data_IF_137856730544
#
_entry.id   IF_137856730544
#
_cell.length_a   1.000
_cell.length_b   1.000
_cell.length_c   1.000
_cell.angle_alpha   90.00
_cell.angle_beta   90.00
_cell.angle_gamma   90.00
#
_symmetry.space_group_name_H-M   'P 1'
#
loop_
_entity.id
_entity.type
_entity.pdbx_description
1 polymer ?
#
# COMPACT_ATOMS: atom_id res chain seq x y z
N UNK A 1 18.29 -5.11 -13.81
CA UNK A 1 17.36 -4.44 -12.58
C UNK A 1 17.36 -3.20 -12.45
N UNK A 2 18.29 -1.84 -11.30
CA UNK A 2 18.55 -0.75 -12.05
C UNK A 2 18.19 -0.29 -13.62
N UNK A 3 18.68 -0.65 -13.97
CA UNK A 3 18.90 -0.13 -15.89
C UNK A 3 17.42 0.08 -15.87
N UNK A 4 16.20 -1.18 -15.69
CA UNK A 4 14.83 -1.08 -16.17
C UNK A 4 14.08 0.39 -15.37
N UNK A 5 14.39 0.51 -14.09
CA UNK A 5 13.68 0.93 -13.51
C UNK A 5 14.28 3.05 -13.70
N UNK A 6 15.42 3.14 -13.77
CA UNK A 6 15.33 4.12 -14.58
C UNK A 6 15.05 4.82 -15.43
N UNK A 7 14.35 3.67 -16.37
CA UNK A 7 14.28 4.41 -17.46
C UNK A 7 12.66 4.46 -17.45
N UNK A 8 12.26 3.95 -16.73
CA UNK A 8 10.49 4.11 -16.37
C UNK A 8 10.34 5.66 -15.58
N UNK A 9 11.60 6.14 -14.82
CA UNK A 9 11.49 6.83 -14.22
C UNK A 9 12.20 8.23 -14.54
N UNK A 10 12.58 7.95 -15.93
CA UNK A 10 13.34 8.68 -16.68
C UNK A 10 11.61 9.34 -17.42
N UNK A 11 11.17 8.40 -17.77
CA UNK A 11 10.09 8.44 -18.83
C UNK A 11 8.77 9.47 -18.00
N UNK A 12 9.10 9.08 -16.35
CA UNK A 12 7.90 9.56 -15.41
C UNK A 12 8.32 11.14 -15.26
N UNK A 13 9.86 11.13 -15.24
CA UNK A 13 10.21 12.80 -15.08
C UNK A 13 9.97 13.58 -16.10
N UNK A 14 9.71 13.29 -17.54
CA UNK A 14 9.52 13.97 -18.94
C UNK A 14 7.63 14.35 -19.05
N UNK A 15 7.27 13.99 -17.59
CA UNK A 15 5.75 13.84 -17.81
C UNK A 15 5.41 13.73 -19.26
N UNK A 16 5.66 12.91 -19.59
CA UNK A 16 5.32 12.23 -21.47
C UNK A 16 5.07 11.11 -21.67
N UNK A 17 3.50 10.68 -21.30
CA UNK A 17 3.47 9.34 -21.98
C UNK A 17 2.74 9.71 -23.38
N UNK A 18 3.45 10.27 -24.56
CA UNK A 18 2.51 10.23 -26.03
C UNK A 18 1.54 9.00 -26.17
N UNK A 19 0.42 9.24 -26.74
CA UNK A 19 -0.53 8.27 -27.01
C UNK A 19 -1.45 7.53 -25.97
N UNK A 20 -1.08 8.05 -24.94
CA UNK A 20 -2.16 7.97 -23.82
C UNK A 20 -3.38 8.99 -23.81
N UNK A 21 -4.84 8.68 -23.68
CA UNK A 21 -5.56 9.75 -23.80
C UNK A 21 -5.84 10.40 -22.44
N UNK A 22 -6.12 11.77 -22.91
CA UNK A 22 -6.05 13.11 -21.86
C UNK A 22 -7.46 12.59 -21.20
N UNK A 23 -8.45 11.99 -21.19
CA UNK A 23 -9.74 11.77 -20.29
C UNK A 23 -9.59 10.01 -20.51
N UNK A 24 -9.71 9.27 -19.41
CA UNK A 24 -10.45 7.84 -19.46
C UNK A 24 -11.71 8.03 -19.70
N UNK A 25 -12.27 7.48 -20.34
CA UNK A 25 -13.80 6.59 -20.42
C UNK A 25 -14.17 5.69 -19.79
N UNK A 26 -13.45 4.59 -19.45
CA UNK A 26 -13.64 3.62 -19.13
C UNK A 26 -12.58 2.80 -18.36
N UNK A 27 -12.56 1.98 -17.00
CA UNK A 27 -11.11 1.49 -16.52
C UNK A 27 -10.51 0.86 -17.19
N UNK A 28 -11.18 0.07 -18.00
CA UNK A 28 -10.22 -0.39 -19.05
C UNK A 28 -9.28 -0.70 -19.93
N UNK A 29 -9.36 1.29 -20.69
CA UNK A 29 -8.78 1.94 -21.09
C UNK A 29 -7.29 1.44 -20.27
N UNK A 30 -7.34 1.54 -18.93
CA UNK A 30 -5.66 1.62 -18.27
C UNK A 30 -4.53 0.58 -18.70
N UNK A 31 -5.06 -0.68 -19.58
CA UNK A 31 -4.26 -1.67 -20.27
C UNK A 31 -3.53 -0.43 -21.68
N UNK A 32 -3.83 0.27 -21.94
CA UNK A 32 -2.88 1.15 -23.43
C UNK A 32 -2.03 1.72 -22.68
N UNK A 33 -1.62 2.26 -21.37
CA UNK A 33 -0.16 1.62 -20.36
C UNK A 33 0.79 0.79 -20.53
N UNK A 34 0.14 -0.30 -20.42
CA UNK A 34 0.91 -1.70 -20.10
C UNK A 34 0.85 -2.11 -21.58
N UNK A 35 0.72 -1.34 -22.57
CA UNK A 35 0.52 -1.81 -23.80
C UNK A 35 1.56 -1.08 -24.57
N UNK A 36 1.97 0.20 -24.52
CA UNK A 36 2.49 1.50 -24.96
C UNK A 36 4.29 0.95 -23.86
N UNK A 37 4.04 1.26 -23.10
CA UNK A 37 5.19 1.63 -21.97
C UNK A 37 5.57 0.50 -20.99
N UNK A 38 5.22 -0.02 -20.69
CA UNK A 38 5.53 -1.46 -19.64
C UNK A 38 4.78 -2.86 -20.19
N UNK A 39 5.30 -3.76 -19.60
CA UNK A 39 4.59 -5.02 -19.63
C UNK A 39 3.45 -4.87 -18.74
N UNK A 40 2.47 -6.19 -19.15
CA UNK A 40 1.01 -6.42 -18.43
C UNK A 40 1.54 -6.78 -17.22
N UNK A 41 1.02 -6.38 -15.93
CA UNK A 41 1.28 -7.11 -14.70
C UNK A 41 0.72 -8.31 -14.46
N UNK A 42 0.92 -9.42 -13.41
CA UNK A 42 -0.41 -10.21 -13.52
C UNK A 42 -1.68 -10.06 -12.89
N UNK A 43 -0.95 -9.05 -11.67
CA UNK A 43 -2.07 -8.42 -11.20
C UNK A 43 -3.14 -7.70 -11.79
N UNK A 44 -2.81 -7.41 -13.27
CA UNK A 44 -4.18 -6.83 -14.14
C UNK A 44 -5.17 -7.57 -14.41
N UNK A 45 -5.07 -9.16 -14.61
CA UNK A 45 -5.92 -10.27 -15.16
C UNK A 45 -7.23 -10.58 -14.25
N UNK A 46 -6.72 -10.58 -13.12
CA UNK A 46 -8.11 -10.50 -11.82
C UNK A 46 -8.24 -9.41 -10.65
N UNK A 47 -7.99 -8.38 -11.20
CA UNK A 47 -8.09 -7.58 -10.33
C UNK A 47 -9.39 -7.06 -9.31
N UNK A 48 -10.22 -7.37 -10.29
CA UNK A 48 -11.54 -7.19 -9.47
C UNK A 48 -11.71 -8.57 -8.84
N UNK A 49 -11.29 -9.29 -9.31
CA UNK A 49 -11.85 -11.05 -8.18
C UNK A 49 -11.52 -10.53 -6.60
N UNK A 50 -12.15 -10.85 -5.78
CA UNK A 50 -12.66 -10.70 -4.47
C UNK A 50 -11.05 -11.61 -3.55
N UNK A 51 -11.20 -12.90 -3.97
CA UNK A 51 -10.04 -13.99 -3.43
C UNK A 51 -9.09 -13.19 -4.06
N UNK A 52 -8.56 -12.56 -5.35
CA UNK A 52 -7.05 -12.29 -5.63
C UNK A 52 -6.95 -10.88 -4.99
N UNK A 53 -7.88 -9.83 -4.61
CA UNK A 53 -7.98 -8.54 -3.46
C UNK A 53 -7.53 -9.04 -1.98
N UNK A 54 -8.03 -10.34 -1.30
CA UNK A 54 -7.60 -10.49 -0.32
C UNK A 54 -6.02 -11.06 -0.16
N UNK A 55 -6.06 -12.25 -1.84
CA UNK A 55 -4.80 -12.53 -1.45
C UNK A 55 -3.28 -11.21 -1.54
N UNK A 56 -3.62 -10.15 -1.93
CA UNK A 56 -2.53 -8.94 -2.03
C UNK A 56 -1.78 -8.74 -0.53
N UNK A 57 -2.66 -8.76 0.32
CA UNK A 57 -2.22 -8.70 1.51
C UNK A 57 -1.28 -9.53 2.42
N UNK A 58 -1.25 -11.04 1.53
CA UNK A 58 -0.34 -11.88 1.85
C UNK A 58 0.85 -12.26 0.98
N UNK A 59 0.84 -11.76 -0.28
CA UNK A 59 1.81 -12.54 -1.25
C UNK A 59 2.07 -11.07 -2.34
N UNK A 60 1.59 -10.01 -2.45
CA UNK A 60 2.31 -8.78 -2.55
C UNK A 60 2.85 -7.30 -1.43
N UNK A 61 3.55 -6.27 -1.82
CA UNK A 61 4.16 -5.33 -1.63
C UNK A 61 4.05 -5.06 -0.27
N UNK A 62 2.86 -5.17 -0.09
CA UNK A 62 2.21 -5.21 1.98
C UNK A 62 1.50 -6.20 2.36
N UNK A 63 2.75 -7.13 2.52
CA UNK A 63 2.45 -8.13 2.99
C UNK A 63 2.24 -7.99 5.20
N UNK A 64 2.36 -6.90 5.12
CA UNK A 64 2.72 -6.77 6.95
C UNK A 64 1.94 -6.31 7.64
N UNK A 65 0.44 -5.65 7.20
CA UNK A 65 -0.18 -5.10 7.64
C UNK A 65 -1.62 -6.41 8.38
N UNK A 66 -1.78 -7.14 7.58
CA UNK A 66 -2.82 -8.64 8.02
C UNK A 66 -2.54 -8.86 9.12
N UNK A 67 -3.90 -9.21 9.85
CA UNK A 67 -3.78 -9.84 11.67
C UNK A 67 -4.71 -10.44 11.53
N UNK A 68 -4.70 -11.72 12.24
CA UNK A 68 -6.01 -12.23 13.05
C UNK A 68 -7.07 -11.51 13.63
N UNK A 69 -7.95 -11.86 13.71
CA UNK A 69 -8.87 -11.42 15.07
C UNK A 69 -8.96 -12.44 15.91
N UNK A 70 -8.39 -11.65 17.28
CA UNK A 70 -8.26 -12.61 18.05
C UNK A 70 -9.50 -12.51 19.40
N UNK A 71 -10.32 -11.07 19.38
CA UNK A 71 -11.50 -10.77 20.01
C UNK A 71 -12.52 -9.67 19.31
N UNK A 72 -13.52 -10.04 19.57
CA UNK A 72 -14.35 -8.81 18.89
C UNK A 72 -14.27 -7.14 18.96
N UNK A 73 -13.45 -6.71 20.28
CA UNK A 73 -13.16 -5.36 20.17
C UNK A 73 -12.25 -5.05 19.64
N UNK A 74 -11.27 -5.82 18.73
CA UNK A 74 -10.63 -5.52 17.35
C UNK A 74 -11.76 -5.49 16.10
N UNK A 75 -12.75 -5.73 16.18
CA UNK A 75 -13.57 -5.28 14.86
C UNK A 75 -14.72 -4.50 15.36
N UNK A 76 -15.36 -4.73 16.55
CA UNK A 76 -16.53 -4.13 16.66
C UNK A 76 -16.27 -2.40 16.61
N UNK A 77 -15.23 -1.96 17.02
CA UNK A 77 -15.35 -0.53 16.71
C UNK A 77 -15.45 -0.27 15.51
N UNK A 78 -15.15 -0.97 14.76
CA UNK A 78 -14.33 -0.66 12.75
C UNK A 78 -16.10 -1.41 12.10
N UNK A 79 -16.51 -1.83 12.68
CA UNK A 79 -17.70 -2.54 11.70
C UNK A 79 -19.32 -2.41 12.54
N UNK A 80 -20.14 -2.07 12.22
CA UNK A 80 -21.41 -1.62 12.76
C UNK A 80 -22.28 -2.87 13.44
N UNK A 81 -22.96 -3.21 14.41
CA UNK A 81 -23.62 -4.10 15.12
C UNK A 81 -23.75 -4.81 13.81
N UNK A 82 -25.56 -4.64 13.08
CA UNK A 82 -25.55 -4.90 12.04
C UNK A 82 -24.81 -5.79 10.91
N UNK A 83 -23.86 -5.60 10.75
CA UNK A 83 -22.74 -6.28 9.76
C UNK A 83 -22.13 -7.31 10.53
N UNK A 84 -21.63 -6.84 11.81
CA UNK A 84 -21.15 -8.67 12.46
C UNK A 84 -22.63 -9.51 13.07
N UNK A 85 -23.54 -8.86 13.01
CA UNK A 85 -24.66 -9.85 13.17
C UNK A 85 -25.59 -10.53 12.28
N UNK A 86 -24.79 -10.17 11.06
CA UNK A 86 -25.49 -10.61 9.57
C UNK A 86 -24.23 -11.72 9.15
N UNK A 87 -22.90 -11.76 9.97
CA UNK A 87 -21.78 -13.04 9.81
C UNK A 87 -22.31 -13.74 10.84
N UNK A 88 -22.94 -14.89 10.16
CA UNK A 88 -22.91 -16.50 11.07
C UNK A 88 -21.69 -16.61 12.30
N UNK A 89 -22.17 -16.67 13.13
CA UNK A 89 -21.59 -16.84 14.49
C UNK A 89 -20.14 -16.41 14.45
N UNK A 90 -19.85 -14.96 14.66
CA UNK A 90 -18.64 -14.26 14.54
C UNK A 90 -17.65 -14.94 15.50
N UNK A 91 -18.18 -15.35 16.97
CA UNK A 91 -17.46 -15.85 18.01
C UNK A 91 -16.98 -17.00 17.96
N UNK A 92 -17.62 -17.94 16.99
CA UNK A 92 -17.10 -19.51 16.31
C UNK A 92 -15.78 -19.28 15.16
N UNK A 93 -16.09 -17.98 14.17
CA UNK A 93 -15.10 -17.76 13.34
C UNK A 93 -13.91 -17.50 14.19
N UNK A 94 -14.05 -16.44 15.13
CA UNK A 94 -12.72 -15.61 15.73
C UNK A 94 -11.92 -16.89 16.50
N UNK A 95 -12.62 -17.87 17.38
CA UNK A 95 -12.28 -19.35 18.19
C UNK A 95 -11.75 -19.96 17.27
N UNK A 96 -12.49 -20.04 16.04
CA UNK A 96 -11.89 -21.02 15.03
C UNK A 96 -10.67 -20.55 14.06
N UNK A 97 -10.10 -18.93 14.39
CA UNK A 97 -9.22 -18.60 13.61
C UNK A 97 -9.50 -17.82 12.13
N UNK A 98 -10.36 -18.07 11.67
CA UNK A 98 -10.96 -17.68 10.62
C UNK A 98 -11.24 -16.25 10.13
N UNK A 99 -11.43 -15.40 11.30
CA UNK A 99 -11.24 -13.93 10.62
C UNK A 99 -9.83 -13.44 11.07
N UNK A 100 -9.50 -13.15 10.03
CA UNK A 100 -8.23 -12.03 9.70
C UNK A 100 -9.04 -10.10 9.26
N UNK A 101 -8.42 -9.49 9.82
CA UNK A 101 -8.14 -7.87 9.43
C UNK A 101 -7.21 -6.96 9.03
N UNK A 102 -7.06 -6.29 7.90
CA UNK A 102 -6.34 -4.70 7.66
C UNK A 102 -6.83 -3.48 8.35
N UNK A 103 -5.93 -2.83 9.50
CA UNK A 103 -6.32 -1.73 9.65
C UNK A 103 -5.48 -0.96 9.22
N UNK A 104 -5.74 0.41 8.39
CA UNK A 104 -4.75 1.27 7.53
C UNK A 104 -5.24 3.04 8.24
N UNK A 105 -3.98 3.14 8.83
CA UNK A 105 -4.19 4.07 9.69
C UNK A 105 -3.16 5.72 8.80
N UNK A 106 -4.02 6.44 8.06
CA UNK A 106 -3.60 6.69 7.22
C UNK A 106 -3.34 8.50 8.04
N UNK A 107 -2.39 9.09 7.91
CA UNK A 107 -2.46 10.43 8.89
C UNK A 107 -3.55 11.12 8.31
N UNK A 108 -3.97 11.73 9.41
CA UNK A 108 -5.42 13.04 9.03
C UNK A 108 -4.86 14.14 8.43
N UNK A 109 -5.61 14.69 7.39
CA UNK A 109 -5.21 15.60 6.92
C UNK A 109 -5.26 15.66 5.10
N UNK A 110 -4.86 14.18 4.70
CA UNK A 110 -5.00 13.56 3.32
C UNK A 110 -6.36 13.19 3.06
N UNK A 111 -6.40 13.31 1.54
CA UNK A 111 -7.36 12.85 0.88
C UNK A 111 -7.89 11.49 0.78
N UNK A 112 -6.70 10.69 1.00
CA UNK A 112 -7.38 9.27 1.14
C UNK A 112 -7.53 8.40 2.22
N UNK A 113 -8.84 7.81 2.17
CA UNK A 113 -9.45 7.16 3.65
C UNK A 113 -8.75 6.41 4.56
N UNK A 114 -9.34 5.94 5.45
CA UNK A 114 -8.43 5.40 6.74
C UNK A 114 -8.76 3.88 7.01
N UNK A 115 -8.92 2.86 5.55
CA UNK A 115 -9.70 1.95 5.64
C UNK A 115 -9.41 0.90 6.35
N UNK A 116 -10.17 0.22 7.27
CA UNK A 116 -10.87 -1.09 7.93
C UNK A 116 -10.90 -2.27 7.22
N UNK A 117 -10.71 -3.59 6.88
CA UNK A 117 -11.36 -4.73 5.80
C UNK A 117 -10.89 -5.68 6.99
N UNK A 118 -12.31 -6.61 6.94
CA UNK A 118 -12.17 -8.32 7.55
C UNK A 118 -12.56 -8.68 6.24
N UNK A 119 -11.58 -9.95 6.36
CA UNK A 119 -11.57 -10.81 5.71
C UNK A 119 -12.26 -12.23 6.46
N UNK A 120 -12.46 -13.57 5.77
CA UNK A 120 -12.60 -14.59 6.11
C UNK A 120 -12.13 -15.97 5.15
N UNK A 121 -10.94 -16.89 5.99
CA UNK A 121 -10.98 -17.99 5.78
C UNK A 121 -12.14 -19.07 5.36
N UNK A 122 -12.14 -19.18 4.54
CA UNK A 122 -13.13 -20.34 3.66
C UNK A 122 -12.13 -21.19 3.73
N UNK A 123 -12.60 -22.77 3.11
CA UNK A 123 -12.70 -23.65 1.91
C UNK A 123 -11.60 -23.11 0.90
N UNK A 124 -11.94 -22.52 0.36
CA UNK A 124 -12.00 -21.84 -1.31
C UNK A 124 -10.11 -20.70 -0.78
N UNK A 125 -9.76 -20.44 0.21
CA UNK A 125 -8.90 -19.15 0.21
C UNK A 125 -9.64 -18.24 1.10
N UNK A 126 -8.81 -17.09 1.15
CA UNK A 126 -9.20 -15.96 1.82
C UNK A 126 -9.92 -14.97 1.29
N UNK A 127 -11.17 -14.60 1.78
CA UNK A 127 -12.40 -13.42 1.55
C UNK A 127 -12.53 -12.55 1.64
N UNK A 128 -12.64 -11.21 1.12
CA UNK A 128 -13.17 -10.00 1.92
C UNK A 128 -14.80 -9.88 2.40
N UNK A 129 -15.31 -9.67 3.35
CA UNK A 129 -16.17 -9.52 4.12
C UNK A 129 -16.84 -8.34 4.18
N UNK A 130 -16.15 -7.69 4.51
CA UNK A 130 -16.66 -6.22 4.96
C UNK A 130 -15.64 -4.79 5.25
N UNK A 131 -15.31 -3.68 4.03
CA UNK A 131 -14.28 -2.51 3.87
C UNK A 131 -15.30 -1.38 4.54
N UNK A 132 -14.60 -0.83 5.83
CA UNK A 132 -14.98 0.33 6.26
C UNK A 132 -14.16 1.48 5.92
N UNK A 133 -14.52 2.32 5.07
CA UNK A 133 -13.65 3.31 4.68
C UNK A 133 -12.93 5.00 5.27
N UNK A 134 -13.87 4.69 6.57
CA UNK A 134 -13.42 5.33 7.74
C UNK A 134 -14.09 5.42 8.75
N UNK A 135 -13.32 4.36 9.49
CA UNK A 135 -13.44 4.14 10.80
C UNK A 135 -13.71 4.95 11.89
N UNK A 136 -13.35 6.37 11.69
CA UNK A 136 -13.23 6.83 12.74
C UNK A 136 -14.48 8.09 12.78
N UNK A 137 -15.36 7.72 11.49
CA UNK A 137 -16.81 8.53 11.78
C UNK A 137 -17.94 7.48 11.90
N UNK A 138 -17.58 6.10 12.68
CA UNK A 138 -18.24 6.02 13.83
C UNK A 138 -19.24 4.69 12.47
N UNK A 139 -18.22 4.26 11.62
CA UNK A 139 -18.91 2.57 10.92
C UNK A 139 -20.04 3.33 9.57
N UNK A 140 -19.88 4.58 9.62
CA UNK A 140 -20.76 5.15 8.17
C UNK A 140 -20.44 4.46 6.62
N UNK A 141 -19.38 4.22 6.72
CA UNK A 141 -18.78 3.98 5.06
C UNK A 141 -18.62 2.52 5.04
N UNK A 142 -19.23 1.51 5.71
CA UNK A 142 -19.05 -0.10 5.46
C UNK A 142 -19.83 -0.35 3.98
N UNK A 143 -19.06 -1.27 3.45
CA UNK A 143 -19.49 -1.97 2.21
C UNK A 143 -19.35 -3.32 2.26
N UNK A 144 -20.05 -4.12 1.51
CA UNK A 144 -20.13 -5.67 1.62
C UNK A 144 -20.22 -6.12 0.23
N UNK A 145 -19.89 -7.48 0.09
CA UNK A 145 -19.60 -7.74 -1.31
C UNK A 145 -21.23 -8.16 -2.25
N UNK A 146 -22.09 -8.11 -1.34
CA UNK A 146 -23.62 -8.04 -1.92
C UNK A 146 -24.10 -6.69 -1.80
N UNK A 147 -23.45 -5.57 -1.42
CA UNK A 147 -23.73 -4.12 -2.11
C UNK A 147 -23.53 -3.98 -4.07
N UNK A 148 -24.44 -3.02 -4.49
CA UNK A 148 -24.19 -2.47 -5.51
C UNK A 148 -22.82 -3.02 -5.92
N UNK A 149 -22.40 -3.47 -7.28
CA UNK A 149 -21.53 -4.20 -7.82
C UNK A 149 -20.11 -2.69 -8.11
N UNK A 150 -20.60 -1.63 -8.32
CA UNK A 150 -19.53 -0.89 -8.33
C UNK A 150 -19.52 0.42 -7.17
N UNK A 151 -20.43 -0.10 -5.65
CA UNK A 151 -19.93 0.54 -4.76
C UNK A 151 -18.75 -0.63 -4.39
N UNK A 152 -18.87 -1.90 -4.06
CA UNK A 152 -17.92 -2.54 -3.64
C UNK A 152 -16.60 -2.49 -4.28
N UNK A 153 -16.73 -2.57 -5.91
CA UNK A 153 -15.72 -2.57 -6.34
C UNK A 153 -14.54 -1.53 -6.10
N UNK A 154 -15.65 -0.11 -6.08
CA UNK A 154 -14.55 1.03 -5.82
C UNK A 154 -14.40 1.65 -4.11
N UNK A 155 -14.83 0.63 -2.95
CA UNK A 155 -14.57 0.37 -1.90
C UNK A 155 -13.00 -0.70 -1.78
N UNK A 156 -13.26 -1.31 -2.37
CA UNK A 156 -12.02 -2.36 -2.58
C UNK A 156 -10.94 -1.50 -3.11
N UNK A 157 -11.12 -0.63 -4.74
CA UNK A 157 -10.07 0.84 -4.78
C UNK A 157 -9.70 0.96 -4.11
N UNK A 158 -10.43 2.16 -3.16
CA UNK A 158 -9.95 3.03 -2.28
C UNK A 158 -9.18 2.04 -1.25
N UNK A 159 -9.45 1.08 -0.65
CA UNK A 159 -8.99 0.00 0.31
C UNK A 159 -7.52 -0.05 -0.36
N UNK A 160 -7.13 -0.56 -1.77
CA UNK A 160 -6.12 -0.41 -2.46
C UNK A 160 -5.09 0.65 -2.54
N UNK A 161 -5.87 1.70 -2.83
CA UNK A 161 -5.06 3.08 -2.86
C UNK A 161 -4.53 3.40 -1.53
N UNK A 162 -4.83 3.12 -0.15
CA UNK A 162 -4.27 3.56 1.29
C UNK A 162 -3.26 2.76 1.31
N UNK A 163 -3.75 1.23 1.01
CA UNK A 163 -2.22 0.37 1.17
C UNK A 163 -1.42 0.71 0.38
N UNK A 164 -1.68 0.50 -0.82
CA UNK A 164 -0.18 1.16 -2.00
C UNK A 164 0.65 2.69 -1.42
N UNK A 165 -0.49 3.42 -0.84
CA UNK A 165 0.24 4.66 0.22
C UNK A 165 0.91 4.45 1.26
N UNK A 166 0.45 3.72 2.07
CA UNK A 166 1.25 3.18 3.01
C UNK A 166 2.49 2.40 2.64
N UNK A 167 2.37 1.75 1.96
CA UNK A 167 3.40 0.63 1.35
C UNK A 167 4.96 1.25 1.17
N UNK A 168 4.27 2.55 -0.04
CA UNK A 168 5.17 3.04 -0.76
C UNK A 168 6.20 4.64 0.68
N UNK A 169 5.35 5.23 1.65
CA UNK A 169 5.43 6.46 2.27
C UNK A 169 6.45 5.20 3.41
N UNK A 170 5.70 4.47 3.83
CA UNK A 170 5.98 3.95 5.73
C UNK A 170 6.92 2.36 4.97
N UNK A 171 6.21 1.54 4.85
CA UNK A 171 6.53 0.56 4.46
C UNK A 171 8.46 0.15 3.55
N UNK A 172 8.22 0.99 2.23
CA UNK A 172 9.35 1.07 0.79
C UNK A 172 9.65 2.14 1.87
N UNK A 173 9.85 3.59 1.54
CA UNK A 173 10.87 4.56 1.93
C UNK A 173 11.47 4.46 3.23
N UNK A 174 10.12 4.84 4.04
CA UNK A 174 10.41 4.97 5.38
C UNK A 174 11.52 3.88 6.41
N UNK A 175 10.74 2.57 6.11
CA UNK A 175 11.48 1.23 6.77
C UNK A 175 12.67 0.72 6.15
N UNK A 176 12.76 0.53 4.72
CA UNK A 176 14.25 0.53 4.41
C UNK A 176 14.97 1.45 3.79
N UNK A 177 14.66 2.70 2.99
CA UNK A 177 15.70 3.51 2.50
C UNK A 177 16.42 4.52 4.09
N UNK A 178 14.99 5.58 4.19
CA UNK A 178 14.85 6.16 5.39
C UNK A 178 15.77 5.47 6.80
N UNK A 179 15.45 4.40 7.46
CA UNK A 179 15.81 4.24 8.44
C UNK A 179 17.49 3.34 8.17
N UNK A 180 17.38 2.92 6.85
CA UNK A 180 19.01 2.08 6.82
C UNK A 180 19.89 3.48 6.19
N UNK A 181 19.53 4.19 5.97
CA UNK A 181 20.63 5.27 5.52
C UNK A 181 21.06 6.03 7.16
N UNK A 182 19.97 6.42 7.80
CA UNK A 182 20.67 6.45 9.39
C UNK A 182 21.29 5.56 9.95
N UNK A 183 21.24 4.20 9.94
CA UNK A 183 21.96 3.02 10.15
C UNK A 183 23.41 3.10 9.75
N UNK A 184 23.30 3.41 8.40
CA UNK A 184 24.79 3.13 7.84
C UNK A 184 25.55 4.21 7.82
N UNK A 185 25.13 5.61 8.31
CA UNK A 185 25.50 6.76 8.58
C UNK A 185 26.20 6.58 10.07
N UNK A 186 25.64 6.02 10.92
CA UNK A 186 25.89 5.71 12.22
C UNK A 186 27.12 4.40 12.23
N UNK A 187 26.89 3.76 11.53
CA UNK A 187 28.32 2.40 11.23
C UNK A 187 29.39 3.36 10.87
N UNK A 188 29.44 3.93 9.65
CA UNK A 188 30.57 4.59 9.27
C UNK A 188 30.95 5.87 10.07
N UNK A 189 30.22 6.57 10.85
CA UNK A 189 30.97 7.18 11.39
C UNK A 189 31.89 6.97 13.17
N UNK A 190 30.89 5.83 13.43
CA UNK A 190 31.71 5.52 14.80
C UNK A 190 32.03 3.84 15.07
N UNK A 191 32.28 3.23 13.68
CA UNK A 191 32.99 2.33 13.67
C UNK A 191 34.53 2.49 13.00
N UNK A 192 35.33 1.59 13.62
CA UNK A 192 36.91 1.45 12.82
C UNK A 192 36.23 1.07 11.99
N UNK A 193 37.16 1.43 10.35
CA UNK A 193 37.29 0.08 9.60
C UNK A 193 37.90 -1.37 9.52
N UNK A 194 38.34 -1.55 10.52
CA UNK A 194 38.83 -2.88 11.39
C UNK A 194 37.85 -3.38 12.39
N UNK A 195 37.30 -2.63 12.92
CA UNK A 195 36.09 -3.07 13.57
C UNK A 195 34.87 -4.69 12.74
N UNK A 196 34.84 -5.67 13.40
CA UNK A 196 34.35 -6.81 12.52
C UNK A 196 32.50 -5.98 12.45
N UNK A 197 32.12 -6.13 12.74
CA UNK A 197 30.83 -5.15 12.52
C UNK A 197 30.72 -3.87 11.18
N UNK A 198 31.62 -3.84 11.66
CA UNK A 198 31.59 -2.66 10.25
C UNK A 198 32.19 -3.40 8.91
N UNK A 199 32.73 -4.56 8.85
CA UNK A 199 32.93 -5.43 7.96
C UNK A 199 31.82 -6.30 7.51
N UNK A 200 31.44 -6.68 8.65
CA UNK A 200 29.86 -7.27 8.53
C UNK A 200 28.76 -6.46 7.29
N UNK A 201 28.78 -5.09 8.11
CA UNK A 201 27.47 -4.32 7.41
C UNK A 201 27.96 -3.64 6.52
N UNK A 202 29.00 -3.31 6.52
CA UNK A 202 29.29 -1.98 5.19
C UNK A 202 28.79 -2.64 3.47
N UNK A 203 28.80 -3.99 3.58
CA UNK A 203 28.64 -4.41 2.06
C UNK A 203 27.01 -4.23 1.75
N UNK A 204 26.54 -4.23 2.86
CA UNK A 204 24.60 -4.28 2.79
C UNK A 204 24.40 -2.70 2.59
N UNK A 205 25.10 -1.98 3.00
CA UNK A 205 24.98 -0.16 3.01
C UNK A 205 24.93 0.25 0.97
N UNK A 206 25.71 -0.52 0.74
CA UNK A 206 26.13 -0.26 -0.62
C UNK A 206 25.10 0.48 -1.47
N UNK A 207 25.20 1.55 -2.59
CA UNK A 207 24.26 2.45 -2.83
C UNK A 207 23.39 2.93 -1.82
N UNK A 208 22.94 2.80 -0.68
CA UNK A 208 21.97 3.27 -0.09
C UNK A 208 21.86 4.44 0.09
N UNK A 209 23.04 5.39 0.92
CA UNK A 209 23.11 6.72 0.22
C UNK A 209 22.71 7.62 -1.02
N UNK A 210 23.47 7.44 -1.91
CA UNK A 210 23.63 7.62 -3.63
C UNK A 210 22.16 7.63 -3.72
N UNK A 211 21.43 6.42 -3.61
CA UNK A 211 20.25 6.49 -3.83
C UNK A 211 19.20 7.16 -3.24
N UNK A 212 19.22 7.50 -1.81
CA UNK A 212 18.68 8.10 -0.87
C UNK A 212 18.83 9.69 -1.07
N UNK A 213 19.79 10.22 -1.73
CA UNK A 213 20.22 11.08 -2.14
C UNK A 213 19.86 11.72 -3.65
N UNK A 214 19.64 10.79 -4.82
CA UNK A 214 19.39 10.78 -5.89
C UNK A 214 17.87 10.70 -5.66
N UNK A 215 17.12 10.22 -4.56
CA UNK A 215 15.83 9.87 -4.23
C UNK A 215 14.99 11.90 -3.64
N UNK A 216 16.05 12.53 -2.88
CA UNK A 216 15.69 13.68 -2.12
C UNK A 216 16.12 14.43 -3.59
N UNK A 217 16.80 14.30 -4.58
CA UNK A 217 16.71 15.52 -5.71
C UNK A 217 15.81 15.42 -6.89
N UNK A 218 15.40 14.24 -7.12
CA UNK A 218 14.35 14.08 -8.01
C UNK A 218 13.23 13.63 -7.81
N UNK A 219 12.77 12.51 -6.54
CA UNK A 219 11.80 12.44 -6.49
C UNK A 219 10.86 13.54 -5.64
N UNK A 220 11.58 14.14 -4.47
CA UNK A 220 11.16 14.90 -3.44
C UNK A 220 10.97 16.39 -3.58
N UNK A 221 11.97 16.43 -4.23
CA UNK A 221 12.10 18.42 -4.54
C UNK A 221 11.12 18.69 -4.63
N UNK A 222 11.03 19.94 -4.71
CA UNK A 222 10.12 20.96 -4.61
C UNK A 222 10.32 20.87 -6.67
N UNK A 223 9.07 20.71 -6.92
CA UNK A 223 8.73 20.10 -8.86
C UNK A 223 9.07 18.52 -8.90
N UNK A 224 9.73 18.07 -7.78
CA UNK A 224 9.75 16.40 -8.55
C UNK A 224 8.57 15.41 -8.63
N UNK A 225 9.12 14.14 -8.99
CA UNK A 225 7.92 13.46 -9.04
C UNK A 225 6.94 13.17 -8.12
N UNK A 226 7.22 12.81 -6.71
CA UNK A 226 6.21 12.53 -5.83
C UNK A 226 5.21 13.76 -5.90
N UNK A 227 5.48 14.96 -5.83
CA UNK A 227 4.83 15.75 -5.27
C UNK A 227 3.36 16.08 -6.67
N UNK A 228 3.87 15.68 -7.81
CA UNK A 228 3.44 15.95 -9.21
C UNK A 228 1.90 14.95 -8.95
N UNK A 229 2.30 13.66 -8.51
CA UNK A 229 1.17 12.74 -8.55
C UNK A 229 0.68 12.40 -7.09
N UNK A 230 0.94 12.84 -6.09
CA UNK A 230 0.85 12.39 -4.79
C UNK A 230 0.52 14.04 -4.10
N UNK A 231 1.03 14.92 -4.17
CA UNK A 231 0.53 16.21 -3.94
C UNK A 231 -0.97 16.33 -2.57
N UNK A 232 -1.89 15.74 -3.67
CA UNK A 232 -3.33 15.83 -2.59
C UNK A 232 -3.70 14.46 -1.58
N UNK A 233 -2.38 13.54 -1.86
CA UNK A 233 -2.91 12.70 -1.13
C UNK A 233 -1.45 12.14 -0.10
N UNK A 234 -0.62 12.80 -0.10
CA UNK A 234 0.59 12.76 1.01
C UNK A 234 1.68 13.83 0.70
N UNK A 235 1.95 14.45 2.12
CA UNK A 235 2.86 15.43 2.49
C UNK A 235 3.94 14.43 2.45
N UNK A 236 5.12 15.33 2.00
CA UNK A 236 6.36 14.93 1.67
C UNK A 236 7.46 15.91 2.31
N UNK A 237 7.09 17.00 3.51
CA UNK A 237 7.64 18.12 3.95
C UNK A 237 8.68 17.71 4.65
N UNK A 238 8.48 16.11 5.47
CA UNK A 238 9.57 15.53 6.12
C UNK A 238 10.80 14.96 5.45
N UNK A 239 10.93 14.75 4.08
CA UNK A 239 12.07 14.50 3.20
C UNK A 239 12.62 15.54 2.64
N UNK A 240 12.74 16.63 2.77
CA UNK A 240 13.15 18.08 2.27
C UNK A 240 13.76 18.60 3.33
N UNK A 241 14.12 18.41 4.44
CA UNK A 241 14.52 19.73 5.49
C UNK A 241 15.23 18.55 5.95
#
# INVERSE_FOLDING_TARGET
>A
MILSEGYVMFKMLLNRFPGLPRRWLFLGEINTAYQIYFKTPSGNINWENDQHFAQQRLNQCNSSLIRRVDNIDQIADNLPDGVLNAIVDVNAAIEGQQFYFTNINVPKGLTIPSPFVLFEVTEDGILPVAINLNPANGGQLVFQPDDAPNAWRLAKMWANLADASMQLSVTHLGLTHVLMEGIAICVHRNLSSRHPIYKLLVPHFYYTLAINELARETLFKSGGISRQYYEHSISWSFAID
#
